data_IF_496354814515
#
_entry.id   IF_496354814515
#
_cell.length_a   1.000
_cell.length_b   1.000
_cell.length_c   1.000
_cell.angle_alpha   90.00
_cell.angle_beta   90.00
_cell.angle_gamma   90.00
#
_symmetry.space_group_name_H-M   'P 1'
#
loop_
_entity.id
_entity.type
_entity.pdbx_description
1 polymer ?
#
# COMPACT_ATOMS: atom_id res chain seq x y z
N UNK A 1 3.84 4.01 -1.34
CA UNK A 1 3.62 2.73 -0.73
C UNK A 1 2.62 1.54 -1.76
N UNK A 2 2.47 0.90 -2.16
CA UNK A 2 1.70 0.08 -2.86
C UNK A 2 2.51 -1.39 -2.75
N UNK A 3 2.39 -2.33 -1.77
CA UNK A 3 3.53 -3.23 -1.65
C UNK A 3 2.43 -4.84 -1.71
N UNK A 4 2.91 -5.70 -1.58
CA UNK A 4 2.64 -6.96 -1.97
C UNK A 4 1.50 -6.88 -3.85
N UNK A 5 2.44 -7.05 -4.70
CA UNK A 5 1.27 -6.80 -5.55
C UNK A 5 0.93 -8.41 -5.92
N UNK A 6 -0.58 -8.24 -6.27
CA UNK A 6 -0.48 -9.60 -7.08
C UNK A 6 -1.38 -9.32 -9.05
N UNK A 7 -1.25 -9.79 -9.60
CA UNK A 7 -1.34 -9.55 -11.11
C UNK A 7 -2.32 -10.31 -11.74
N UNK A 8 -3.15 -9.87 -12.53
CA UNK A 8 -3.66 -10.77 -13.45
C UNK A 8 -4.20 -10.40 -14.93
N UNK A 9 -4.09 -10.96 -15.81
CA UNK A 9 -4.61 -10.66 -17.39
C UNK A 9 -5.98 -10.87 -17.77
N UNK A 10 -6.36 -10.08 -18.05
CA UNK A 10 -7.58 -10.81 -19.48
C UNK A 10 -7.54 -10.42 -20.46
N UNK A 11 -7.73 -10.86 -21.43
CA UNK A 11 -7.26 -10.24 -22.96
C UNK A 11 -5.91 -9.44 -22.99
N UNK A 12 -5.99 -8.18 -23.28
CA UNK A 12 -5.26 -7.61 -23.45
C UNK A 12 -4.62 -6.47 -21.86
N UNK A 13 -5.60 -6.47 -21.22
CA UNK A 13 -5.82 -5.98 -20.12
C UNK A 13 -5.14 -6.88 -18.70
N UNK A 14 -4.31 -5.50 -18.13
CA UNK A 14 -3.69 -6.00 -16.58
C UNK A 14 -4.42 -5.65 -15.63
N UNK A 15 -4.58 -6.32 -14.36
CA UNK A 15 -5.49 -5.70 -13.51
C UNK A 15 -4.40 -6.04 -12.47
N UNK A 16 -3.97 -5.32 -11.31
CA UNK A 16 -3.28 -5.05 -10.03
C UNK A 16 -4.00 -4.80 -8.54
N UNK A 17 -3.39 -5.59 -7.72
CA UNK A 17 -3.82 -4.93 -6.59
C UNK A 17 -2.84 -4.70 -5.53
N UNK A 18 -3.06 -4.58 -4.26
CA UNK A 18 -2.07 -4.27 -3.26
C UNK A 18 -2.54 -4.23 -1.86
N UNK A 19 -1.58 -4.72 -1.16
CA UNK A 19 -1.90 -4.72 0.12
C UNK A 19 -2.70 -3.02 0.92
N UNK A 20 -3.21 -2.88 1.85
CA UNK A 20 -3.84 -1.64 2.31
C UNK A 20 -3.89 -1.14 4.04
N UNK A 21 -3.53 -2.44 4.96
CA UNK A 21 -3.12 -1.97 6.30
C UNK A 21 -4.57 -1.87 6.40
N UNK A 22 -4.08 -0.95 7.54
CA UNK A 22 -5.33 0.27 8.24
C UNK A 22 -5.80 0.89 7.36
N UNK A 23 -5.64 1.44 5.78
CA UNK A 23 -5.84 2.68 5.34
C UNK A 23 -7.06 1.58 4.46
N UNK A 24 -8.47 2.55 4.63
CA UNK A 24 -9.54 2.40 3.99
C UNK A 24 -10.45 3.65 2.99
N UNK A 25 -10.79 3.17 1.75
CA UNK A 25 -11.24 2.28 1.40
C UNK A 25 -9.82 1.26 0.80
N UNK A 26 -9.84 -0.15 1.18
CA UNK A 26 -9.00 -1.66 1.20
C UNK A 26 -8.75 -1.91 0.00
N UNK A 27 -7.55 -2.34 -0.78
CA UNK A 27 -7.08 -3.29 -1.72
C UNK A 27 -7.54 -1.79 -3.10
N UNK A 28 -6.29 -1.24 -3.27
CA UNK A 28 -6.56 -0.40 -4.37
C UNK A 28 -6.46 -1.74 -5.73
N UNK A 29 -7.49 -0.76 -6.43
CA UNK A 29 -7.35 -2.05 -8.03
C UNK A 29 -6.98 -1.13 -9.21
N UNK A 30 -5.86 -1.65 -9.84
CA UNK A 30 -5.24 -0.84 -10.73
C UNK A 30 -5.22 -1.57 -12.29
N UNK A 31 -5.47 -0.52 -13.46
CA UNK A 31 -5.54 -1.56 -14.67
C UNK A 31 -4.44 -0.70 -14.99
N UNK A 32 -3.83 -1.50 -16.35
CA UNK A 32 -2.94 -0.85 -17.43
C UNK A 32 -2.95 -2.25 -18.70
N UNK A 33 -2.77 -1.28 -19.84
CA UNK A 33 -2.47 -2.33 -21.25
C UNK A 33 -0.68 -3.05 -21.01
N UNK A 34 0.46 -2.15 -20.53
CA UNK A 34 1.12 -2.66 -20.90
C UNK A 34 2.79 -2.41 -19.42
N UNK A 35 1.90 -2.94 -18.52
CA UNK A 35 2.27 -3.10 -17.04
C UNK A 35 3.10 -1.91 -16.58
N UNK A 36 3.14 -1.27 -16.83
CA UNK A 36 4.02 0.08 -17.07
C UNK A 36 3.14 1.15 -16.46
N UNK A 37 2.01 1.64 -17.09
CA UNK A 37 1.39 2.34 -16.85
C UNK A 37 0.14 2.46 -16.79
N UNK A 38 -0.19 2.48 -14.87
CA UNK A 38 -1.12 2.29 -14.31
C UNK A 38 -2.40 3.11 -13.80
N UNK A 39 -3.89 3.10 -14.02
CA UNK A 39 -4.76 3.74 -13.99
C UNK A 39 -5.48 2.95 -12.57
N UNK A 40 -5.00 3.83 -11.32
CA UNK A 40 -6.62 3.16 -10.37
C UNK A 40 -7.54 3.34 -10.49
N UNK A 41 -8.52 2.19 -10.84
CA UNK A 41 -9.84 2.18 -11.30
C UNK A 41 -11.05 2.00 -9.96
N UNK A 42 -10.59 1.52 -8.47
CA UNK A 42 -11.17 1.85 -7.66
C UNK A 42 -10.63 1.05 -6.53
N UNK A 43 -11.46 0.28 -5.40
CA UNK A 43 -10.88 -0.50 -4.40
C UNK A 43 -11.91 -1.02 -4.13
N UNK A 44 -11.26 -2.51 -4.03
CA UNK A 44 -12.54 -3.44 -4.02
C UNK A 44 -12.95 -3.65 -2.46
N UNK A 45 -12.15 -3.14 -1.58
CA UNK A 45 -13.01 -3.08 -0.36
C UNK A 45 -13.43 -1.61 0.07
N UNK A 46 -14.90 -0.93 0.02
CA UNK A 46 -15.44 0.23 -0.13
C UNK A 46 -16.22 0.71 0.99
N UNK A 47 -16.92 -1.03 1.66
CA UNK A 47 -18.17 -0.75 2.41
C UNK A 47 -17.67 -1.13 3.87
N UNK A 48 -18.92 -1.49 4.81
CA UNK A 48 -18.57 -1.78 6.03
C UNK A 48 -18.89 -3.41 5.65
N UNK A 49 -20.06 -3.38 5.32
CA UNK A 49 -20.55 -5.10 4.86
C UNK A 49 -19.68 -5.80 4.69
N UNK A 50 -18.54 -5.16 3.81
CA UNK A 50 -17.51 -6.31 3.48
C UNK A 50 -16.67 -6.18 4.39
N UNK A 51 -15.81 -5.54 5.33
CA UNK A 51 -14.91 -5.52 6.65
C UNK A 51 -14.91 -3.86 7.27
N UNK A 52 -14.95 -4.21 8.27
CA UNK A 52 -14.90 -3.00 9.44
C UNK A 52 -13.66 -3.07 10.09
N UNK A 53 -13.00 -1.99 9.87
CA UNK A 53 -11.21 -2.57 10.48
C UNK A 53 -11.58 -1.23 11.90
N UNK A 54 -11.55 -2.38 13.21
CA UNK A 54 -11.77 -1.25 14.05
C UNK A 54 -10.75 -0.20 14.45
N UNK A 55 -11.08 0.73 15.16
CA UNK A 55 -10.69 1.88 15.70
C UNK A 55 -9.48 1.72 16.40
N UNK A 56 -9.60 0.89 17.35
CA UNK A 56 -7.75 -0.07 18.05
C UNK A 56 -7.08 -0.60 17.34
N UNK A 57 -7.49 -0.99 16.38
CA UNK A 57 -6.81 -1.66 15.79
C UNK A 57 -5.29 -1.17 15.61
N UNK A 58 -3.88 -1.44 15.66
CA UNK A 58 -2.54 -0.94 15.45
C UNK A 58 -2.28 -0.58 13.84
N UNK A 59 -2.11 0.24 13.97
CA UNK A 59 -0.78 0.56 12.66
C UNK A 59 -0.24 -0.71 11.82
N UNK A 60 -0.13 -0.73 10.88
CA UNK A 60 0.08 -1.75 10.10
C UNK A 60 -0.51 -3.33 10.01
N UNK A 61 -1.54 -3.25 11.17
CA UNK A 61 -2.07 -4.47 11.06
C UNK A 61 -3.37 -3.95 10.24
N UNK A 62 -4.77 -5.23 9.80
CA UNK A 62 -5.86 -4.94 9.13
C UNK A 62 -5.81 -5.79 7.85
N UNK A 63 -6.08 -4.83 6.49
CA UNK A 63 -5.33 -5.50 5.12
C UNK A 63 -4.40 -5.86 4.59
N UNK A 64 -4.33 -7.18 4.52
CA UNK A 64 -2.81 -7.43 4.39
C UNK A 64 -2.91 -7.91 2.31
N UNK A 65 -2.01 -8.47 2.12
CA UNK A 65 -1.35 -9.17 0.50
C UNK A 65 -2.79 -9.77 0.33
N UNK A 66 -3.48 -9.53 -0.48
CA UNK A 66 -4.39 -9.96 -1.39
C UNK A 66 -3.88 -10.58 -2.86
N UNK A 67 -4.63 -11.57 -3.18
CA UNK A 67 -4.73 -12.32 -4.55
C UNK A 67 -5.47 -12.24 -5.41
N UNK A 68 -4.87 -11.59 -6.80
CA UNK A 68 -6.18 -11.65 -7.73
C UNK A 68 -6.29 -12.37 -8.78
N UNK A 69 -7.40 -13.45 -9.07
CA UNK A 69 -7.43 -14.26 -10.31
C UNK A 69 -8.39 -13.75 -10.78
N UNK A 70 -8.48 -14.25 -12.11
CA UNK A 70 -9.74 -14.32 -13.40
C UNK A 70 -10.03 -15.56 -13.77
N UNK A 71 -11.03 -16.22 -13.37
CA UNK A 71 -11.40 -17.65 -13.31
C UNK A 71 -13.03 -17.73 -13.48
N UNK A 72 -13.42 -18.59 -14.69
CA UNK A 72 -14.78 -18.98 -15.47
C UNK A 72 -15.50 -17.52 -15.52
N UNK A 73 -14.98 -16.15 -16.28
CA UNK A 73 -15.78 -15.12 -16.63
C UNK A 73 -15.96 -14.28 -15.27
N UNK A 74 -14.92 -14.37 -14.08
CA UNK A 74 -15.34 -13.56 -12.77
C UNK A 74 -13.44 -13.26 -12.34
N UNK A 75 -13.59 -12.38 -11.67
CA UNK A 75 -12.64 -11.78 -10.62
C UNK A 75 -12.95 -12.30 -9.41
N UNK A 76 -11.81 -13.07 -9.37
CA UNK A 76 -11.47 -13.78 -7.58
C UNK A 76 -10.55 -13.07 -6.94
N UNK A 77 -11.02 -12.26 -5.78
CA UNK A 77 -10.02 -11.78 -5.05
C UNK A 77 -10.01 -12.36 -3.77
N UNK A 78 -8.23 -12.89 -3.13
CA UNK A 78 -8.76 -13.54 -1.42
C UNK A 78 -7.77 -12.61 -0.78
N UNK A 79 -7.62 -12.41 0.55
CA UNK A 79 -7.15 -11.54 1.42
C UNK A 79 -7.42 -11.80 2.48
N UNK A 80 -6.42 -12.03 3.42
CA UNK A 80 -5.90 -11.85 4.76
C UNK A 80 -6.60 -10.51 5.70
N UNK A 81 -7.03 -10.27 6.51
CA UNK A 81 -7.12 -9.38 7.49
C UNK A 81 -6.71 -9.70 8.70
N UNK A 82 -5.89 -9.37 9.23
CA UNK A 82 -5.07 -9.24 10.34
C UNK A 82 -5.42 -8.27 11.74
N UNK A 83 -6.94 -8.33 11.86
CA UNK A 83 -7.61 -7.74 13.15
C UNK A 83 -8.71 -8.64 13.65
N UNK A 84 -9.26 -8.17 14.72
CA UNK A 84 -10.59 -8.44 15.54
C UNK A 84 -11.78 -8.98 14.44
N UNK A 85 -11.82 -10.06 14.56
CA UNK A 85 -13.00 -10.63 13.90
C UNK A 85 -12.35 -10.74 11.76
N UNK A 86 -11.34 -10.84 11.76
CA UNK A 86 -10.89 -10.80 10.60
C UNK A 86 -10.86 -12.64 9.89
N UNK A 87 -9.69 -12.15 9.42
CA UNK A 87 -9.10 -13.99 8.91
C UNK A 87 -9.14 -14.13 7.17
N UNK A 88 -9.04 -15.00 6.78
CA UNK A 88 -9.06 -15.42 5.35
C UNK A 88 -10.58 -15.03 4.48
N UNK A 89 -10.48 -14.47 3.40
CA UNK A 89 -12.07 -13.64 2.78
C UNK A 89 -11.63 -14.00 1.35
N UNK A 90 -12.76 -14.30 0.52
CA UNK A 90 -12.95 -14.29 -0.91
C UNK A 90 -14.01 -13.39 -1.20
N UNK A 91 -13.71 -12.24 -2.00
CA UNK A 91 -14.37 -11.59 -3.15
C UNK A 91 -14.81 -11.46 -3.93
N UNK A 92 -15.71 -11.58 -5.14
CA UNK A 92 -15.58 -12.00 -6.26
C UNK A 92 -16.34 -10.57 -7.43
N UNK A 93 -15.81 -10.18 -8.60
CA UNK A 93 -16.86 -8.84 -9.28
C UNK A 93 -16.61 -9.91 -10.59
N UNK A 94 -17.56 -9.30 -11.16
CA UNK A 94 -17.45 -9.31 -13.39
C UNK A 94 -16.62 -8.00 -13.60
N UNK A 95 -16.88 -6.83 -13.27
CA UNK A 95 -15.90 -5.68 -13.64
C UNK A 95 -14.86 -5.35 -12.15
N UNK A 96 -13.76 -5.15 -12.79
CA UNK A 96 -12.91 -5.55 -11.61
C UNK A 96 -12.68 -4.06 -11.06
N UNK A 97 -13.27 -2.66 -11.48
CA UNK A 97 -13.46 -1.67 -10.57
C UNK A 97 -14.74 -1.39 -9.87
N UNK A 98 -15.37 -2.95 -9.76
CA UNK A 98 -16.58 -3.04 -8.99
C UNK A 98 -18.20 -3.13 -9.34
N UNK A 99 -18.92 -3.23 -8.59
CA UNK A 99 -18.67 -3.21 -7.38
C UNK A 99 -18.27 -4.62 -6.66
N UNK A 100 -17.46 -4.92 -5.96
CA UNK A 100 -16.84 -6.28 -5.23
C UNK A 100 -18.16 -6.65 -4.35
N UNK A 101 -18.36 -8.35 -4.37
CA UNK A 101 -19.12 -8.80 -3.42
C UNK A 101 -19.09 -8.47 -2.14
N UNK A 102 -19.86 -9.29 -0.93
CA UNK A 102 -19.61 -9.13 -0.17
C UNK A 102 -18.86 -10.72 0.64
N UNK A 103 -18.41 -10.64 1.64
CA UNK A 103 -17.14 -11.62 1.83
C UNK A 103 -17.61 -13.24 1.98
N UNK A 104 -16.95 -14.05 0.83
CA UNK A 104 -16.90 -15.43 1.51
C UNK A 104 -15.70 -15.68 2.29
N UNK A 105 -16.97 -16.14 3.62
CA UNK A 105 -15.09 -16.54 5.19
C UNK A 105 -14.63 -17.58 4.95
N UNK A 106 -13.60 -17.57 4.95
CA UNK A 106 -12.63 -19.05 5.00
C UNK A 106 -12.23 -19.81 6.70
N UNK A 107 -13.46 -20.09 7.42
CA UNK A 107 -12.71 -19.71 8.98
C UNK A 107 -11.58 -21.42 9.09
N UNK A 108 -11.67 -22.40 8.68
CA UNK A 108 -11.02 -23.35 8.55
C UNK A 108 -9.57 -23.18 7.95
N UNK A 109 -9.47 -22.03 7.30
CA UNK A 109 -7.78 -21.46 6.41
C UNK A 109 -7.25 -21.03 7.25
N UNK A 110 -5.92 -21.55 7.90
CA UNK A 110 -5.32 -20.40 9.22
C UNK A 110 -3.72 -19.37 7.85
N UNK A 111 -3.03 -18.98 8.44
CA UNK A 111 -2.23 -18.42 7.60
C UNK A 111 -2.58 -17.25 7.07
N UNK A 112 -1.59 -16.14 6.45
CA UNK A 112 -1.63 -14.88 5.84
C UNK A 112 -0.84 -15.44 4.49
N UNK A 113 -1.59 -14.24 3.55
CA UNK A 113 -0.93 -14.44 2.16
C UNK A 113 -1.69 -15.18 1.50
N UNK A 114 -3.02 -15.42 1.35
CA UNK A 114 -3.59 -16.69 0.42
C UNK A 114 -3.51 -16.57 -1.28
N UNK A 115 -3.39 -17.53 -1.81
CA UNK A 115 -3.50 -17.77 -3.41
C UNK A 115 -4.62 -18.81 -3.63
N UNK A 116 -5.24 -18.63 -4.92
CA UNK A 116 -6.24 -19.41 -5.07
C UNK A 116 -5.57 -19.93 -6.87
N UNK A 117 -5.65 -21.30 -6.63
CA UNK A 117 -5.57 -21.86 -7.87
C UNK A 117 -6.76 -23.03 -8.25
N UNK A 118 -7.08 -23.52 -9.26
CA UNK A 118 -7.81 -24.37 -9.78
C UNK A 118 -7.07 -25.38 -10.70
N UNK A 119 -7.49 -26.57 -10.23
CA UNK A 119 -6.72 -27.82 -11.45
C UNK A 119 -8.20 -28.27 -12.53
N UNK A 120 -7.34 -28.67 -13.19
CA UNK A 120 -8.00 -29.74 -14.71
C UNK A 120 -9.69 -29.93 -14.05
N UNK A 121 -9.99 -30.79 -12.78
CA UNK A 121 -11.19 -30.99 -12.73
C UNK A 121 -11.89 -30.03 -11.43
N UNK A 122 -11.48 -28.36 -11.82
CA UNK A 122 -12.29 -27.88 -10.90
C UNK A 122 -11.91 -27.54 -9.66
N UNK A 123 -11.11 -27.98 -8.87
CA UNK A 123 -10.80 -28.18 -7.70
C UNK A 123 -10.43 -27.05 -7.41
N UNK A 124 -10.83 -26.42 -6.67
CA UNK A 124 -9.95 -25.05 -5.73
C UNK A 124 -9.16 -25.12 -4.82
N UNK A 125 -7.86 -24.57 -5.03
CA UNK A 125 -6.66 -24.61 -4.19
C UNK A 125 -6.32 -23.54 -3.56
N UNK A 126 -6.22 -23.49 -1.79
CA UNK A 126 -6.12 -22.38 -1.59
C UNK A 126 -4.72 -22.62 -0.34
N UNK A 127 -3.53 -22.06 -0.61
CA UNK A 127 -2.46 -22.02 -0.65
C UNK A 127 -1.78 -20.80 0.44
N UNK A 128 -1.83 -20.79 1.67
CA UNK A 128 -1.02 -19.50 2.69
C UNK A 128 0.39 -19.50 3.29
N UNK A 129 0.54 -18.56 3.64
CA UNK A 129 2.06 -18.42 4.33
C UNK A 129 2.64 -19.55 5.37
N UNK A 130 4.04 -20.35 5.39
CA UNK A 130 4.59 -21.74 5.39
C UNK A 130 4.10 -22.19 4.76
N UNK A 131 3.67 -21.88 3.58
CA UNK A 131 3.27 -22.62 2.35
C UNK A 131 2.24 -24.38 2.36
N UNK A 132 0.95 -23.73 3.71
CA UNK A 132 0.18 -24.69 3.98
C UNK A 132 -1.37 -24.35 2.72
N UNK A 133 -1.64 -25.94 2.01
CA UNK A 133 -3.08 -25.64 0.94
C UNK A 133 -3.44 -26.65 2.07
N UNK A 134 -4.80 -25.94 1.08
CA UNK A 134 -6.02 -25.98 1.68
C UNK A 134 -6.83 -26.60 0.14
N UNK A 135 -7.66 -27.14 0.25
CA UNK A 135 -8.88 -27.80 -0.85
C UNK A 135 -9.77 -26.85 -0.25
N UNK A 136 -10.73 -26.01 -0.67
CA UNK A 136 -11.89 -25.03 -0.03
C UNK A 136 -13.06 -25.34 -1.18
N UNK A 137 -14.15 -25.12 -0.96
CA UNK A 137 -15.55 -25.24 -1.60
C UNK A 137 -15.82 -23.44 -1.81
N UNK A 138 -15.27 -22.87 -2.73
CA UNK A 138 -15.76 -21.31 -2.88
C UNK A 138 -17.55 -20.74 -2.63
N UNK A 139 -18.43 -21.78 -2.84
CA UNK A 139 -19.49 -21.70 -2.54
C UNK A 139 -19.89 -21.69 -0.97
N UNK A 140 -19.04 -22.29 -0.33
CA UNK A 140 -19.65 -22.11 1.34
C UNK A 140 -18.63 -21.78 2.41
N UNK A 141 -17.40 -21.28 1.47
CA UNK A 141 -15.93 -21.06 2.35
C UNK A 141 -15.52 -22.00 3.58
N UNK A 142 -15.87 -23.49 3.00
CA UNK A 142 -15.55 -25.05 3.94
C UNK A 142 -13.90 -25.30 3.44
N UNK A 143 -13.59 -25.73 4.09
CA UNK A 143 -12.34 -26.73 3.79
C UNK A 143 -12.74 -27.89 3.72
N UNK A 144 -11.92 -28.69 2.37
CA UNK A 144 -12.05 -30.24 1.84
C UNK A 144 -11.18 -30.91 2.13
N UNK A 145 -11.32 -31.78 3.84
CA UNK A 145 -9.74 -32.47 4.08
C UNK A 145 -9.02 -31.50 4.50
N UNK A 146 -7.98 -32.25 5.22
CA UNK A 146 -6.66 -31.71 5.92
C UNK A 146 -6.02 -30.63 4.95
N UNK A 147 -5.17 -29.81 5.92
CA UNK A 147 -4.15 -29.15 4.95
C UNK A 147 -3.34 -29.89 4.75
N UNK A 148 -1.88 -29.67 4.01
CA UNK A 148 -1.20 -30.46 3.66
C UNK A 148 -0.12 -29.08 3.91
N UNK A 149 1.53 -29.54 4.24
CA UNK A 149 2.56 -28.62 3.66
C UNK A 149 2.78 -29.17 2.16
N UNK A 150 3.29 -27.79 1.49
CA UNK A 150 4.10 -28.59 0.31
C UNK A 150 5.36 -28.34 0.27
N UNK A 151 6.06 -27.19 0.94
CA UNK A 151 7.39 -27.00 0.83
C UNK A 151 7.67 -26.13 1.90
N UNK A 152 9.24 -25.93 1.97
CA UNK A 152 9.54 -25.60 3.33
C UNK A 152 10.64 -24.44 3.23
N UNK A 153 10.26 -23.85 1.33
CA UNK A 153 11.49 -22.93 1.26
C UNK A 153 12.96 -23.52 1.17
N UNK A 154 13.82 -22.27 0.99
CA UNK A 154 15.01 -22.78 0.77
C UNK A 154 15.66 -23.52 2.24
N UNK A 155 16.57 -24.21 2.33
CA UNK A 155 17.05 -24.68 3.30
C UNK A 155 17.53 -23.23 4.58
N UNK A 156 17.39 -23.36 5.50
CA UNK A 156 18.00 -22.32 6.50
C UNK A 156 17.30 -21.24 6.13
N UNK A 157 16.28 -20.52 5.36
CA UNK A 157 15.45 -19.51 5.16
C UNK A 157 14.58 -19.54 6.08
N UNK A 158 14.06 -18.17 6.41
CA UNK A 158 13.40 -17.95 7.34
C UNK A 158 11.43 -17.32 6.49
N UNK A 159 10.48 -17.55 7.27
CA UNK A 159 8.99 -16.93 6.66
C UNK A 159 9.18 -17.22 5.68
N UNK A 160 8.49 -18.32 5.00
CA UNK A 160 7.95 -19.03 3.77
C UNK A 160 6.37 -18.12 3.70
N UNK A 161 6.39 -17.41 2.79
CA UNK A 161 5.43 -16.33 2.51
C UNK A 161 5.15 -16.38 1.07
N UNK A 162 4.03 -15.41 0.59
CA UNK A 162 3.11 -15.10 -0.16
C UNK A 162 3.39 -16.05 -1.48
N UNK A 163 2.68 -17.50 -1.05
CA UNK A 163 2.55 -18.62 -1.95
C UNK A 163 1.69 -18.70 -3.42
N UNK A 164 2.22 -18.09 -4.49
CA UNK A 164 1.39 -18.39 -5.66
C UNK A 164 1.83 -19.46 -6.47
N UNK A 165 0.34 -20.41 -6.99
CA UNK A 165 0.63 -21.66 -7.55
C UNK A 165 0.00 -21.25 -8.50
N UNK A 166 1.08 -21.67 -10.44
CA UNK A 166 0.56 -21.76 -11.69
C UNK A 166 0.61 -22.78 -12.14
N UNK A 167 -0.15 -23.01 -13.01
CA UNK A 167 0.15 -24.15 -14.46
C UNK A 167 0.63 -23.56 -15.23
N UNK A 168 1.55 -24.04 -15.95
CA UNK A 168 2.68 -23.45 -17.09
C UNK A 168 3.35 -24.72 -17.74
N UNK A 169 2.57 -24.86 -18.88
CA UNK A 169 3.03 -26.26 -19.49
C UNK A 169 2.48 -27.47 -18.84
N UNK A 170 2.86 -28.57 -18.88
CA UNK A 170 2.92 -29.55 -18.67
C UNK A 170 3.27 -29.49 -16.62
N UNK A 171 3.67 -28.34 -15.83
CA UNK A 171 4.16 -28.67 -14.72
C UNK A 171 3.44 -27.51 -13.86
N UNK A 172 3.47 -27.82 -12.33
CA UNK A 172 2.89 -27.04 -11.79
C UNK A 172 3.94 -26.15 -11.12
N UNK A 173 4.09 -24.80 -10.74
CA UNK A 173 4.96 -23.92 -10.30
C UNK A 173 4.33 -23.19 -9.12
N UNK A 174 5.21 -23.88 -8.13
CA UNK A 174 4.88 -22.93 -6.20
C UNK A 174 5.97 -21.83 -6.48
N UNK A 175 5.46 -20.88 -6.21
CA UNK A 175 6.51 -19.43 -6.45
C UNK A 175 6.21 -18.86 -4.99
N UNK A 176 7.33 -18.89 -3.80
CA UNK A 176 7.10 -18.19 -2.70
C UNK A 176 8.38 -16.91 -2.50
N UNK A 177 7.67 -16.07 -1.19
CA UNK A 177 8.80 -15.35 -1.00
C UNK A 177 9.73 -15.81 0.36
N UNK A 178 10.68 -15.43 1.00
CA UNK A 178 11.44 -15.79 1.65
C UNK A 178 12.42 -14.79 2.05
N UNK A 179 12.70 -15.07 3.38
CA UNK A 179 13.72 -14.10 3.95
C UNK A 179 13.05 -13.14 5.16
N UNK A 180 12.24 -13.00 4.96
CA UNK A 180 10.76 -11.99 5.66
C UNK A 180 11.34 -10.93 4.78
N UNK A 181 10.45 -9.62 5.02
CA UNK A 181 10.52 -8.59 4.09
C UNK A 181 11.33 -7.41 3.83
N UNK A 182 12.03 -7.75 4.98
CA UNK A 182 13.57 -6.83 5.20
C UNK A 182 14.79 -7.00 4.67
N UNK A 183 15.94 -6.94 4.32
CA UNK A 183 17.20 -6.95 3.94
C UNK A 183 17.39 -8.21 3.15
N UNK A 184 16.95 -9.28 3.95
CA UNK A 184 17.12 -11.02 3.46
C UNK A 184 15.91 -11.18 2.39
N UNK A 185 15.35 -10.45 1.99
CA UNK A 185 13.63 -11.30 1.27
C UNK A 185 14.73 -11.20 -0.03
N UNK A 186 13.64 -12.41 -0.63
CA UNK A 186 13.80 -12.81 -1.97
C UNK A 186 12.71 -13.77 -2.30
N UNK A 187 12.72 -14.09 -3.74
CA UNK A 187 11.69 -14.89 -4.80
C UNK A 187 12.34 -16.04 -4.87
N UNK A 188 12.02 -17.35 -4.17
CA UNK A 188 12.34 -18.90 -4.55
C UNK A 188 11.04 -19.27 -5.64
N UNK A 189 11.26 -20.48 -6.32
CA UNK A 189 10.21 -21.37 -7.22
C UNK A 189 10.80 -22.65 -6.64
N UNK A 190 9.66 -23.15 -6.95
CA UNK A 190 9.88 -24.98 -7.45
C UNK A 190 8.44 -25.70 -8.27
N UNK A 191 8.77 -26.84 -8.90
CA UNK A 191 7.87 -27.37 -9.82
C UNK A 191 7.48 -28.67 -9.31
N UNK A 192 6.10 -28.93 -9.46
CA UNK A 192 6.26 -30.60 -9.47
C UNK A 192 4.55 -30.77 -10.59
N UNK A 193 4.41 -32.09 -10.40
CA UNK A 193 3.43 -32.60 -11.79
C UNK A 193 1.84 -32.44 -11.43
N UNK A 194 1.74 -31.80 -10.05
CA UNK A 194 0.19 -31.65 -9.21
C UNK A 194 0.05 -30.52 -8.40
N UNK A 195 -1.22 -29.78 -8.35
CA UNK A 195 -0.98 -28.70 -7.31
C UNK A 195 -0.58 -29.14 -6.23
N UNK A 196 -0.92 -30.16 -5.57
CA UNK A 196 -0.54 -30.30 -4.05
C UNK A 196 1.17 -31.27 -4.11
N UNK A 197 1.57 -30.96 -5.33
CA UNK A 197 3.13 -31.95 -5.68
C UNK A 197 3.35 -33.52 -5.74
N UNK A 198 4.43 -33.42 -5.23
CA UNK A 198 5.41 -33.06 -4.83
C UNK A 198 6.63 -32.21 -5.50
N UNK A 199 6.89 -30.75 -5.32
CA UNK A 199 7.88 -30.11 -6.02
C UNK A 199 8.99 -30.13 -5.47
N UNK A 200 9.74 -29.52 -6.55
CA UNK A 200 11.18 -29.75 -6.56
C UNK A 200 11.83 -28.54 -6.64
N UNK A 201 12.11 -28.01 -5.64
CA UNK A 201 12.96 -26.92 -5.81
C UNK A 201 13.81 -26.26 -6.70
N UNK A 202 14.01 -24.97 -7.64
CA UNK A 202 14.70 -24.71 -8.52
C UNK A 202 16.22 -24.60 -8.12
N UNK A 203 16.83 -25.22 -8.96
CA UNK A 203 18.57 -25.57 -8.53
C UNK A 203 19.29 -24.00 -8.02
N UNK A 204 18.54 -22.95 -8.92
CA UNK A 204 19.28 -20.93 -8.51
C UNK A 204 18.53 -20.54 -7.32
N UNK A 205 17.34 -20.87 -6.75
CA UNK A 205 17.08 -20.26 -5.26
C UNK A 205 17.80 -19.62 -4.97
N UNK A 206 17.66 -18.17 -4.02
CA UNK A 206 16.52 -17.86 -4.91
C UNK A 206 16.85 -17.04 -6.24
N UNK A 207 16.19 -16.85 -7.07
CA UNK A 207 15.28 -16.74 -8.48
C UNK A 207 15.92 -15.17 -8.31
N UNK A 208 15.29 -14.08 -7.24
CA UNK A 208 15.47 -12.93 -7.45
C UNK A 208 16.29 -12.63 -5.72
N UNK A 209 17.03 -11.74 -5.43
CA UNK A 209 17.23 -11.29 -4.37
C UNK A 209 18.03 -10.40 -4.62
N UNK A 210 18.35 -9.04 -4.09
CA UNK A 210 19.28 -7.66 -3.60
C UNK A 210 19.63 -7.68 -2.65
N UNK A 211 19.55 -8.80 -1.92
CA UNK A 211 20.57 -8.71 -0.89
C UNK A 211 22.07 -8.70 -1.02
N UNK A 212 22.66 -7.54 -0.05
CA UNK A 212 23.77 -7.80 -0.47
C UNK A 212 24.72 -7.19 -1.78
N UNK A 213 23.94 -6.38 -2.41
CA UNK A 213 23.79 -5.74 -3.72
C UNK A 213 24.12 -3.97 -3.46
N UNK A 214 24.74 -2.72 -4.50
CA UNK A 214 25.08 -1.77 -4.48
C UNK A 214 23.07 -1.59 -5.72
N UNK A 215 21.93 -2.02 -5.48
CA UNK A 215 20.98 -2.22 -6.44
C UNK A 215 20.41 -0.78 -5.70
N UNK A 216 19.71 0.01 -6.31
CA UNK A 216 18.69 1.19 -5.54
C UNK A 216 17.88 0.57 -5.19
N UNK A 217 17.34 -0.68 -5.26
CA UNK A 217 16.10 -1.27 -4.73
C UNK A 217 16.41 -2.40 -4.25
N UNK A 218 15.53 -2.17 -3.34
CA UNK A 218 16.59 -3.33 -2.01
C UNK A 218 14.76 -4.01 -1.46
N UNK A 219 15.40 -4.76 -0.75
CA UNK A 219 14.05 -5.86 0.03
C UNK A 219 13.07 -6.64 -1.17
N UNK A 220 14.04 -7.15 -2.15
CA UNK A 220 13.04 -7.40 -3.24
C UNK A 220 12.61 -8.97 -3.29
N UNK A 221 10.80 -8.80 -3.12
CA UNK A 221 10.21 -10.53 -2.89
C UNK A 221 8.83 -10.33 -2.93
N UNK A 222 8.16 -11.12 -2.61
CA UNK A 222 6.46 -11.12 -2.43
C UNK A 222 6.10 -10.96 -4.04
N UNK A 223 6.76 -11.89 -4.74
CA UNK A 223 6.24 -11.44 -6.48
C UNK A 223 5.19 -12.31 -7.16
N UNK A 224 4.43 -11.76 -8.03
CA UNK A 224 3.24 -12.54 -8.72
C UNK A 224 3.99 -12.56 -10.62
N UNK A 225 3.36 -13.58 -10.86
CA UNK A 225 4.11 -14.03 -12.04
C UNK A 225 2.65 -13.45 -13.67
N UNK A 226 2.46 -12.92 -14.60
CA UNK A 226 1.75 -12.49 -15.56
C UNK A 226 2.36 -13.19 -17.32
N UNK A 227 1.79 -13.70 -17.87
CA UNK A 227 2.21 -14.16 -19.08
C UNK A 227 1.28 -12.73 -20.27
N UNK A 228 2.05 -12.16 -20.71
CA UNK A 228 1.82 -11.00 -21.62
C UNK A 228 0.94 -11.65 -23.46
N UNK A 229 0.59 -10.84 -24.02
CA UNK A 229 -0.15 -11.50 -25.16
C UNK A 229 0.37 -11.74 -25.97
N UNK A 230 1.60 -11.26 -26.21
CA UNK A 230 3.37 -11.79 -27.35
C UNK A 230 3.42 -13.41 -26.75
N UNK A 231 3.21 -13.59 -25.56
CA UNK A 231 3.83 -15.02 -24.70
C UNK A 231 4.92 -14.69 -23.98
N UNK A 232 4.99 -13.18 -24.10
CA UNK A 232 6.85 -13.04 -22.92
C UNK A 232 6.29 -12.99 -21.54
N UNK A 233 6.84 -13.00 -20.09
CA UNK A 233 6.69 -13.15 -19.11
C UNK A 233 7.12 -12.40 -18.28
N UNK A 234 6.55 -11.69 -17.23
CA UNK A 234 6.90 -10.84 -16.23
C UNK A 234 6.40 -11.00 -15.06
N UNK A 235 7.06 -10.55 -13.80
CA UNK A 235 6.72 -10.31 -12.42
C UNK A 235 7.14 -9.21 -12.04
N UNK A 236 5.63 -9.01 -11.33
CA UNK A 236 5.47 -7.70 -10.22
C UNK A 236 6.11 -8.33 -9.11
N UNK A 237 6.52 -7.49 -8.12
CA UNK A 237 7.39 -7.63 -7.09
C UNK A 237 7.66 -6.55 -6.27
N UNK A 238 7.07 -6.22 -5.19
CA UNK A 238 7.80 -5.30 -4.01
C UNK A 238 9.13 -5.08 -4.13
N UNK A 239 9.64 -3.99 -3.64
CA UNK A 239 11.19 -3.68 -3.33
C UNK A 239 11.10 -1.90 -2.36
N UNK A 240 12.20 -1.78 -1.88
CA UNK A 240 12.02 -0.64 -1.34
C UNK A 240 13.00 0.44 -1.99
N UNK A 241 13.36 1.44 -1.85
CA UNK A 241 14.13 2.68 -2.46
C UNK A 241 14.97 3.04 -0.87
N UNK A 242 15.61 2.70 -0.41
CA UNK A 242 16.16 3.03 0.65
C UNK A 242 17.35 4.53 0.29
N UNK A 243 16.64 6.14 1.03
CA UNK A 243 17.66 7.44 0.56
C UNK A 243 18.20 7.19 1.74
N UNK A 244 19.00 8.32 2.19
CA UNK A 244 19.83 8.98 3.22
C UNK A 244 21.73 8.36 3.21
N UNK A 245 22.14 8.12 3.73
CA UNK A 245 23.44 7.53 4.65
C UNK A 245 23.07 6.33 5.19
N UNK A 246 23.89 5.81 5.93
CA UNK A 246 23.71 4.61 6.62
C UNK A 246 22.53 5.09 8.05
N UNK A 247 21.75 4.11 8.55
CA UNK A 247 21.82 2.70 7.45
C UNK A 247 21.28 2.35 6.67
N UNK A 248 20.71 3.73 5.86
CA UNK A 248 19.92 3.77 4.71
C UNK A 248 18.22 3.56 5.03
N UNK A 249 17.15 4.60 4.87
CA UNK A 249 15.76 5.23 5.28
C UNK A 249 14.64 5.05 4.12
N UNK A 250 13.94 3.62 4.04
CA UNK A 250 12.66 3.96 3.18
C UNK A 250 11.61 4.56 3.66
N UNK A 251 11.19 5.59 2.90
CA UNK A 251 9.96 6.71 3.24
C UNK A 251 8.80 6.35 2.80
N UNK A 252 8.73 5.57 1.41
CA UNK A 252 7.87 5.82 0.66
C UNK A 252 7.43 4.46 0.82
N UNK A 253 7.45 3.51 1.71
CA UNK A 253 7.09 2.20 2.47
C UNK A 253 7.53 1.25 1.11
N UNK A 254 7.12 -0.01 0.89
CA UNK A 254 7.15 -0.80 -0.14
C UNK A 254 6.53 -0.61 -1.36
N UNK A 255 7.52 -1.18 -2.23
CA UNK A 255 6.78 -0.76 -4.09
C UNK A 255 6.50 -1.37 -5.13
N UNK A 256 5.75 -1.39 -5.84
CA UNK A 256 5.66 -2.49 -6.58
C UNK A 256 6.77 -2.13 -7.96
N UNK A 257 7.42 -3.02 -7.90
CA UNK A 257 8.06 -2.91 -9.11
C UNK A 257 7.88 -4.25 -10.39
N UNK A 258 8.27 -3.98 -11.52
CA UNK A 258 8.20 -5.08 -12.38
C UNK A 258 9.80 -5.23 -12.89
N UNK A 259 10.14 -7.10 -13.36
CA UNK A 259 10.85 -7.37 -14.06
C UNK A 259 10.78 -8.39 -15.17
N UNK A 260 11.29 -8.56 -16.20
CA UNK A 260 11.16 -9.21 -17.41
C UNK A 260 11.11 -11.13 -16.69
N UNK A 261 10.69 -11.88 -17.10
CA UNK A 261 11.51 -13.19 -17.15
C UNK A 261 11.57 -13.88 -18.30
N UNK A 262 12.48 -14.46 -18.65
CA UNK A 262 12.78 -15.90 -19.15
C UNK A 262 12.63 -17.38 -19.16
N UNK A 263 12.29 -18.02 -19.62
CA UNK A 263 12.62 -19.42 -19.25
C UNK A 263 13.67 -20.55 -19.87
N UNK A 264 14.34 -20.82 -19.09
CA UNK A 264 15.82 -21.75 -19.51
C UNK A 264 15.60 -23.35 -18.98
N UNK A 265 15.68 -24.25 -19.52
CA UNK A 265 15.12 -25.29 -18.94
C UNK A 265 14.01 -26.00 -18.54
N UNK A 266 12.96 -24.74 -18.42
CA UNK A 266 11.95 -25.05 -17.88
C UNK A 266 11.63 -24.53 -16.07
N UNK A 267 12.59 -23.65 -15.96
CA UNK A 267 13.05 -22.46 -14.94
C UNK A 267 13.01 -20.85 -15.29
N UNK A 268 12.47 -20.46 -14.54
CA UNK A 268 12.29 -18.74 -14.64
C UNK A 268 13.87 -18.04 -14.52
N UNK A 269 14.31 -17.09 -15.30
CA UNK A 269 15.62 -16.32 -14.73
C UNK A 269 14.60 -15.15 -14.99
N UNK A 270 14.69 -14.20 -13.93
CA UNK A 270 14.59 -13.27 -13.89
C UNK A 270 15.49 -11.82 -14.11
N UNK A 271 14.84 -10.69 -15.02
CA UNK A 271 15.83 -10.10 -15.62
C UNK A 271 16.36 -8.50 -14.78
N UNK A 272 16.66 -8.06 -15.02
CA UNK A 272 16.84 -6.24 -14.29
C UNK A 272 15.63 -6.19 -14.05
N UNK A 273 15.31 -5.36 -13.25
CA UNK A 273 14.00 -4.00 -12.59
C UNK A 273 14.05 -3.24 -13.84
N UNK A 274 12.67 -3.27 -13.97
CA UNK A 274 12.33 -2.07 -15.20
C UNK A 274 12.54 -0.35 -14.49
N UNK A 275 13.02 0.36 -15.42
CA UNK A 275 13.12 1.34 -14.88
C UNK A 275 12.02 2.01 -14.47
N UNK A 276 10.62 1.86 -14.84
CA UNK A 276 9.59 2.58 -15.17
C UNK A 276 9.17 3.62 -15.92
N UNK A 277 8.64 4.27 -16.22
CA UNK A 277 8.12 5.20 -17.22
C UNK A 277 8.75 6.56 -17.15
N UNK A 278 9.34 7.01 -17.86
CA UNK A 278 10.35 8.71 -17.81
C UNK A 278 9.88 9.62 -16.69
N UNK A 279 10.08 10.27 -15.69
CA UNK A 279 9.69 10.63 -15.19
C UNK A 279 9.15 11.86 -15.74
N UNK A 280 8.04 12.13 -15.74
CA UNK A 280 7.35 13.17 -15.96
C UNK A 280 6.49 13.69 -14.98
N UNK A 281 6.50 15.22 -14.95
CA UNK A 281 5.94 16.45 -13.88
C UNK A 281 4.50 15.84 -13.29
N UNK A 282 4.39 15.66 -12.18
CA UNK A 282 2.97 15.43 -11.64
C UNK A 282 2.54 16.80 -11.27
N UNK A 283 1.33 16.63 -11.78
CA UNK A 283 0.41 17.89 -10.93
C UNK A 283 -0.93 17.15 -10.96
N UNK A 284 -1.46 17.24 -9.94
CA UNK A 284 -2.61 16.47 -9.36
C UNK A 284 -3.47 17.36 -8.62
N UNK A 285 -4.49 18.09 -8.60
CA UNK A 285 -5.87 18.65 -7.96
C UNK A 285 -6.91 18.34 -7.90
N UNK A 286 -7.31 18.32 -6.69
CA UNK A 286 -8.73 17.54 -6.22
C UNK A 286 -9.31 19.24 -5.71
N UNK A 287 -10.35 19.70 -6.30
CA UNK A 287 -11.14 20.28 -6.17
C UNK A 287 -12.54 20.17 -5.48
N UNK A 288 -13.10 18.80 -4.89
CA UNK A 288 -13.98 18.14 -4.28
C UNK A 288 -15.31 18.50 -5.07
N UNK A 289 -15.36 19.31 -6.02
CA UNK A 289 -16.69 19.42 -7.17
C UNK A 289 -17.18 18.35 -7.31
N UNK A 290 -17.11 17.37 -7.73
CA UNK A 290 -17.25 16.35 -7.72
C UNK A 290 -18.20 15.38 -7.04
N UNK A 291 -18.45 15.62 -6.12
CA UNK A 291 -19.97 14.92 -4.69
C UNK A 291 -19.16 13.97 -4.42
N UNK A 292 -17.97 13.35 -4.76
CA UNK A 292 -17.10 11.94 -4.28
C UNK A 292 -15.37 12.23 -4.51
N UNK A 293 -14.81 11.13 -3.29
CA UNK A 293 -13.59 11.21 -3.26
C UNK A 293 -13.10 10.08 -4.64
N UNK A 294 -12.49 10.87 -5.00
CA UNK A 294 -11.15 9.66 -6.20
C UNK A 294 -10.76 8.94 -5.04
N UNK A 295 -10.69 7.53 -6.22
CA UNK A 295 -10.17 6.04 -5.41
C UNK A 295 -8.79 6.09 -4.94
N UNK A 296 -7.76 7.42 -4.78
CA UNK A 296 -6.66 7.43 -4.60
C UNK A 296 -6.76 7.95 -3.03
N UNK A 297 -7.92 8.89 -2.36
CA UNK A 297 -8.08 9.10 -0.90
C UNK A 297 -8.10 7.93 -0.41
N UNK A 298 -7.82 7.79 0.78
CA UNK A 298 -7.81 6.99 1.60
C UNK A 298 -7.83 7.47 3.47
N UNK A 299 -8.35 7.04 4.70
CA UNK A 299 -8.86 7.06 5.69
C UNK A 299 -8.35 6.34 6.42
N UNK A 300 -7.64 6.56 7.85
CA UNK A 300 -7.56 5.65 9.05
C UNK A 300 -8.50 5.00 9.67
N UNK A 301 -8.77 3.40 9.20
CA UNK A 301 -9.61 2.75 9.78
C UNK A 301 -11.50 2.77 8.84
N UNK A 302 -11.56 3.88 8.88
CA UNK A 302 -13.15 4.24 8.79
C UNK A 302 -13.13 5.83 7.83
N UNK A 303 -13.90 5.95 7.21
CA UNK A 303 -14.68 6.81 5.99
C UNK A 303 -15.78 6.47 6.27
N UNK A 304 -16.58 7.42 7.64
CA UNK A 304 -17.61 7.47 7.79
C UNK A 304 -18.66 8.89 7.16
N UNK A 305 -19.48 8.69 6.38
CA UNK A 305 -20.13 10.06 5.79
C UNK A 305 -20.52 11.10 7.30
N UNK A 306 -20.48 10.83 8.32
CA UNK A 306 -20.99 11.52 9.35
C UNK A 306 -19.35 12.35 9.75
N UNK A 307 -18.49 11.75 9.42
CA UNK A 307 -16.95 12.55 9.18
C UNK A 307 -16.27 13.23 8.53
N UNK A 308 -16.62 12.45 7.49
CA UNK A 308 -16.32 12.62 5.86
C UNK A 308 -17.00 13.61 4.54
N UNK A 309 -17.02 14.28 4.11
CA UNK A 309 -18.40 14.80 3.57
C UNK A 309 -18.09 15.78 2.35
N UNK A 310 -17.96 15.46 1.13
CA UNK A 310 -17.99 17.05 0.14
C UNK A 310 -19.72 17.58 -0.26
N UNK A 311 -20.07 16.63 0.36
CA UNK A 311 -22.09 17.80 0.36
C UNK A 311 -22.69 18.17 1.55
N UNK A 312 -21.32 18.51 2.48
CA UNK A 312 -22.24 19.53 3.68
C UNK A 312 -21.61 20.71 3.48
N UNK A 313 -20.81 21.34 2.66
CA UNK A 313 -20.38 22.78 1.92
C UNK A 313 -20.24 22.67 0.64
N UNK A 314 -20.57 22.49 -0.67
CA UNK A 314 -20.69 22.38 -1.94
C UNK A 314 -18.94 23.45 -2.46
N UNK A 315 -18.72 22.38 -3.12
CA UNK A 315 -16.95 22.37 -3.67
C UNK A 315 -15.86 22.38 -2.37
N UNK A 316 -16.60 21.75 -1.18
CA UNK A 316 -15.78 21.59 -0.48
C UNK A 316 -15.76 20.60 0.46
N UNK A 317 -14.15 19.85 0.80
CA UNK A 317 -14.39 18.60 1.70
C UNK A 317 -14.48 19.00 2.79
N UNK A 318 -15.69 18.43 4.07
CA UNK A 318 -15.65 18.82 5.44
C UNK A 318 -15.11 17.60 6.11
N UNK A 319 -14.86 18.06 6.79
CA UNK A 319 -14.15 17.09 7.99
C UNK A 319 -14.70 17.42 9.43
N UNK A 320 -15.38 16.16 10.04
CA UNK A 320 -15.91 16.57 11.20
C UNK A 320 -15.37 15.73 12.44
N UNK A 321 -14.15 16.27 13.50
CA UNK A 321 -13.73 15.52 14.22
C UNK A 321 -14.21 14.41 15.19
N UNK A 322 -13.80 13.54 14.99
CA UNK A 322 -14.08 12.53 16.16
C UNK A 322 -12.85 12.25 17.33
N UNK A 323 -12.46 12.52 17.24
CA UNK A 323 -10.57 12.45 17.94
C UNK A 323 -10.36 13.55 18.13
N UNK A 324 -8.95 13.35 18.42
CA UNK A 324 -8.19 14.98 19.35
C UNK A 324 -6.97 15.04 18.43
N UNK A 325 -7.01 14.74 17.31
CA UNK A 325 -5.39 14.62 16.23
C UNK A 325 -5.00 13.54 15.72
N UNK A 326 -3.59 13.53 14.81
CA UNK A 326 -3.13 12.70 14.07
C UNK A 326 -2.85 11.54 15.09
N UNK A 327 -2.15 11.87 16.36
CA UNK A 327 -1.88 10.86 17.69
C UNK A 327 -3.09 9.72 17.56
N UNK A 328 -4.43 10.13 17.49
CA UNK A 328 -5.60 9.29 17.94
C UNK A 328 -5.97 8.28 16.80
N UNK A 329 -6.24 6.78 17.30
CA UNK A 329 -6.31 6.25 16.19
C UNK A 329 -7.95 6.28 15.83
N UNK A 330 -8.59 6.82 16.49
CA UNK A 330 -9.90 7.83 15.84
C UNK A 330 -10.29 8.54 15.00
N UNK A 331 -8.55 9.24 14.56
CA UNK A 331 -8.42 10.43 13.88
C UNK A 331 -9.40 10.67 12.55
N UNK A 332 -10.00 11.61 12.46
CA UNK A 332 -10.90 12.18 10.54
C UNK A 332 -9.55 12.68 10.19
N UNK A 333 -8.97 12.04 9.09
CA UNK A 333 -7.77 11.87 8.37
C UNK A 333 -7.88 11.60 6.98
N UNK A 334 -8.07 12.42 5.89
CA UNK A 334 -8.24 11.83 4.50
C UNK A 334 -6.76 12.01 3.78
N UNK A 335 -6.48 11.24 3.38
CA UNK A 335 -4.69 11.65 2.51
C UNK A 335 -4.57 10.59 1.39
N UNK A 336 -3.26 11.27 0.73
CA UNK A 336 -2.86 9.76 -0.06
C UNK A 336 -1.66 9.50 0.36
N UNK A 337 -1.58 7.95 -0.66
CA UNK A 337 0.04 7.64 -0.67
C UNK A 337 1.18 8.95 -1.12
N UNK A 338 2.03 8.90 -0.50
CA UNK A 338 3.00 9.88 -1.05
C UNK A 338 3.93 8.72 -2.13
N UNK A 339 4.25 9.12 -3.40
CA UNK A 339 4.48 8.36 -4.64
C UNK A 339 5.99 8.85 -4.74
N UNK A 340 6.37 9.88 -4.43
CA UNK A 340 7.47 10.60 -5.30
C UNK A 340 8.51 10.72 -4.11
N UNK A 341 9.77 10.51 -4.08
CA UNK A 341 10.95 11.03 -2.77
C UNK A 341 11.36 12.64 -2.83
N UNK A 342 10.84 13.31 -3.61
CA UNK A 342 10.60 14.66 -3.56
C UNK A 342 9.43 14.81 -4.45
N UNK A 343 8.36 16.02 -3.30
CA UNK A 343 6.88 16.44 -3.70
C UNK A 343 6.73 17.85 -2.75
N UNK A 344 5.40 18.50 -3.46
CA UNK A 344 4.76 19.60 -2.43
C UNK A 344 3.19 19.04 -2.35
N UNK A 345 2.68 19.24 -1.41
CA UNK A 345 1.06 19.67 -1.25
C UNK A 345 0.95 20.28 -1.00
N UNK A 346 -0.31 21.02 -0.90
CA UNK A 346 -0.76 22.40 -1.03
C UNK A 346 -2.57 22.10 -0.37
N UNK A 347 -2.84 22.61 0.25
CA UNK A 347 -4.09 23.04 0.42
C UNK A 347 -5.11 24.03 1.06
N UNK A 348 -5.90 24.26 0.46
CA UNK A 348 -6.65 25.63 1.11
C UNK A 348 -7.94 25.57 2.29
N UNK A 349 -7.14 25.58 3.17
CA UNK A 349 -8.31 25.37 4.59
C UNK A 349 -9.24 26.30 4.94
N UNK A 350 -10.07 26.48 5.24
CA UNK A 350 -10.81 27.10 6.48
C UNK A 350 -11.35 26.03 7.56
N UNK A 351 -10.71 26.78 8.66
CA UNK A 351 -10.80 26.20 10.54
C UNK A 351 -12.12 26.07 10.92
N UNK A 352 -12.67 27.01 10.14
CA UNK A 352 -14.57 27.57 10.65
C UNK A 352 -14.38 27.24 12.74
N UNK A 353 -14.99 26.79 13.07
CA UNK A 353 -15.21 26.49 14.76
C UNK A 353 -14.44 24.70 14.57
N UNK A 354 -13.26 25.15 14.25
CA UNK A 354 -12.62 23.41 14.20
C UNK A 354 -10.89 24.04 14.37
N UNK A 355 -10.21 22.86 14.50
CA UNK A 355 -8.54 22.80 14.74
C UNK A 355 -8.27 21.53 13.97
N UNK A 356 -7.73 21.96 12.25
CA UNK A 356 -7.26 21.34 11.79
C UNK A 356 -6.10 21.81 10.80
N UNK A 357 -5.46 20.59 9.42
CA UNK A 357 -4.52 21.04 8.61
C UNK A 357 -4.43 20.01 7.80
N UNK A 358 -2.95 20.00 7.25
CA UNK A 358 -2.01 18.95 6.51
C UNK A 358 -0.98 17.95 7.27
N UNK A 359 -1.50 16.69 7.40
CA UNK A 359 0.16 16.11 8.26
C UNK A 359 0.66 15.29 6.88
N UNK A 360 1.77 14.98 7.35
CA UNK A 360 2.97 13.85 6.72
C UNK A 360 2.69 12.81 7.94
N UNK A 361 2.00 11.30 7.25
CA UNK A 361 1.50 10.93 8.44
C UNK A 361 2.15 9.27 8.15
N UNK A 362 2.98 8.18 9.02
CA UNK A 362 3.51 7.23 8.84
C UNK A 362 2.37 6.47 9.86
N UNK A 363 2.42 6.64 11.18
CA UNK A 363 1.54 6.32 12.13
C UNK A 363 0.95 7.34 13.11
N UNK A 364 0.29 6.80 14.36
CA UNK A 364 0.37 7.58 15.47
C UNK A 364 0.92 8.24 16.22
N UNK A 365 2.28 6.98 16.20
CA UNK A 365 3.60 7.67 17.18
C UNK A 365 4.28 8.56 16.17
N UNK A 366 4.46 8.32 14.71
CA UNK A 366 5.44 9.06 13.83
C UNK A 366 4.40 9.95 12.69
N UNK A 367 4.37 11.37 12.84
CA UNK A 367 3.47 12.24 12.21
C UNK A 367 4.54 13.06 12.12
N UNK A 368 4.56 14.28 11.17
CA UNK A 368 4.78 15.78 11.44
C UNK A 368 3.33 16.41 10.46
N UNK A 369 2.60 17.41 11.53
CA UNK A 369 1.91 18.07 10.84
C UNK A 369 2.12 19.69 10.92
N UNK A 370 0.97 20.48 10.21
CA UNK A 370 0.74 21.96 9.93
C UNK A 370 -0.49 22.35 10.04
N UNK A 371 -0.89 22.59 11.52
CA UNK A 371 -2.34 22.62 12.10
C UNK A 371 -2.47 24.66 11.79
N UNK A 372 -3.90 24.75 12.16
CA UNK A 372 -4.35 25.91 12.21
C UNK A 372 -5.40 25.86 12.96
N UNK A 373 -5.69 26.76 14.15
CA UNK A 373 -6.46 27.02 15.20
C UNK A 373 -6.56 28.63 15.18
N UNK A 374 -7.76 29.35 15.44
CA UNK A 374 -8.04 30.52 16.33
C UNK A 374 -7.37 31.39 15.98
N UNK A 375 -7.20 31.59 15.00
CA UNK A 375 -5.80 32.75 14.20
C UNK A 375 -4.41 32.67 14.52
N UNK A 376 -3.87 31.12 15.15
CA UNK A 376 -2.51 30.74 14.80
C UNK A 376 -2.05 29.75 13.92
N UNK A 377 -0.94 29.47 13.64
CA UNK A 377 -0.44 28.21 12.80
C UNK A 377 0.25 27.63 13.45
N UNK A 378 0.38 26.54 13.64
CA UNK A 378 1.49 25.95 14.81
C UNK A 378 1.95 24.61 13.56
N UNK A 379 3.29 24.11 13.87
CA UNK A 379 4.27 22.91 12.90
C UNK A 379 4.42 22.09 14.73
N UNK A 380 3.50 21.09 14.25
CA UNK A 380 4.13 19.72 15.52
C UNK A 380 4.30 18.71 14.96
N UNK A 381 5.50 18.04 15.65
CA UNK A 381 6.19 16.72 15.54
C UNK A 381 6.05 15.26 16.59
N UNK A 382 5.56 14.81 16.10
CA UNK A 382 5.48 13.56 16.61
C UNK A 382 6.59 12.34 16.51
N UNK A 383 7.59 11.96 17.08
CA UNK A 383 8.24 11.10 17.21
C UNK A 383 8.26 9.89 18.81
N UNK A 384 7.63 8.70 18.33
CA UNK A 384 7.48 7.98 19.56
C UNK A 384 6.79 8.34 20.56
N UNK A 385 6.84 8.59 21.67
CA UNK A 385 6.41 9.20 22.70
C UNK A 385 6.75 10.79 22.90
N UNK A 386 7.68 11.32 21.98
CA UNK A 386 8.18 12.62 22.10
C UNK A 386 7.25 13.52 20.90
N UNK A 387 5.84 14.67 21.71
CA UNK A 387 5.18 15.83 20.88
C UNK A 387 5.59 16.80 21.51
N UNK A 388 5.71 17.73 20.25
CA UNK A 388 6.48 19.01 20.46
C UNK A 388 5.81 19.88 19.18
N UNK A 389 5.10 21.17 20.11
CA UNK A 389 5.30 22.39 19.12
C UNK A 389 6.78 23.21 18.57
N UNK A 390 6.97 22.91 17.20
CA UNK A 390 7.97 22.82 16.55
C UNK A 390 8.28 24.06 16.29
N UNK A 391 7.38 25.01 15.87
CA UNK A 391 7.03 26.54 15.25
C UNK A 391 5.88 26.98 15.50
N UNK A 392 5.74 28.35 16.01
CA UNK A 392 3.92 28.74 15.69
C UNK A 392 4.21 30.23 15.07
N UNK A 393 3.32 30.23 14.26
CA UNK A 393 2.96 32.13 13.97
C UNK A 393 1.55 32.53 14.25
N UNK A 394 0.97 33.27 14.78
CA UNK A 394 -0.28 34.06 14.37
C UNK A 394 -0.86 34.42 12.67
N UNK A 395 -1.94 34.17 12.82
CA UNK A 395 -2.48 34.15 10.78
C UNK A 395 -3.60 35.24 10.97
N UNK A 396 -4.01 35.81 9.81
CA UNK A 396 -5.63 36.05 10.07
C UNK A 396 -6.31 35.30 10.31
N UNK A 397 -7.61 35.68 10.86
CA UNK A 397 -9.12 34.71 10.43
C UNK A 397 -9.57 34.66 9.17
N UNK A 398 -9.89 33.61 9.27
CA UNK A 398 -10.59 32.87 7.31
C UNK A 398 -9.50 31.83 7.39
N UNK A 399 -9.99 31.82 5.79
CA UNK A 399 -9.33 30.57 5.24
C UNK A 399 -7.64 31.19 4.33
N UNK A 400 -6.82 30.02 4.86
CA UNK A 400 -5.27 30.17 4.16
C UNK A 400 -4.73 28.68 3.56
N UNK A 401 -3.95 29.05 2.94
CA UNK A 401 -3.32 28.02 2.23
C UNK A 401 -2.23 27.50 2.78
N UNK A 402 -2.05 26.03 3.60
CA UNK A 402 -0.59 25.39 3.71
C UNK A 402 0.05 24.65 2.98
N UNK A 403 1.04 24.03 3.18
CA UNK A 403 2.11 23.71 2.32
C UNK A 403 3.23 22.74 3.21
N UNK A 404 3.42 22.02 2.22
CA UNK A 404 4.62 20.65 2.74
C UNK A 404 5.44 20.20 1.56
N UNK A 405 6.62 20.98 1.56
CA UNK A 405 7.67 20.21 0.65
C UNK A 405 8.45 19.23 1.24
N UNK A 406 8.66 18.19 0.63
CA UNK A 406 9.58 17.53 0.74
C UNK A 406 10.56 17.48 -0.16
N UNK A 407 11.72 17.38 0.39
CA UNK A 407 13.08 17.47 -0.44
C UNK A 407 14.15 16.09 -0.21
N UNK A 408 14.06 15.28 -1.52
CA UNK A 408 15.31 14.01 -1.36
C UNK A 408 16.65 14.88 -1.13
N UNK A 409 17.06 14.12 -0.17
CA UNK A 409 18.68 14.36 0.52
C UNK A 409 19.34 14.01 -0.99
N UNK A 410 20.31 15.13 -1.39
CA UNK A 410 21.20 14.86 -3.00
C UNK A 410 22.67 14.85 -2.37
N UNK A 411 22.83 15.38 -0.91
CA UNK A 411 24.24 15.39 -0.67
C UNK A 411 24.44 13.84 0.15
N UNK A 412 25.18 13.22 -0.09
CA UNK A 412 25.33 11.56 0.75
C UNK A 412 27.08 11.63 1.35
N UNK A 413 27.52 12.78 1.25
CA UNK A 413 28.91 12.74 1.83
C UNK A 413 28.95 12.46 3.37
N UNK A 414 28.14 13.40 4.10
CA UNK A 414 27.83 12.83 5.27
C UNK A 414 26.98 11.31 5.41
N UNK A 415 27.88 10.41 6.01
CA UNK A 415 27.03 8.95 6.10
C UNK A 415 25.46 9.03 7.21
N UNK A 416 25.57 10.31 7.97
CA UNK A 416 24.76 10.48 8.95
C UNK A 416 23.40 11.40 8.62
N UNK A 417 23.22 11.82 6.69
CA UNK A 417 22.26 12.36 6.14
C UNK A 417 20.99 12.00 6.24
N UNK A 418 19.75 11.77 6.28
CA UNK A 418 18.39 11.61 6.49
C UNK A 418 19.00 11.46 4.78
N UNK A 419 16.89 10.46 4.57
CA UNK A 419 16.45 10.77 3.76
C UNK A 419 16.12 12.05 2.51
N UNK A 420 15.97 12.68 3.22
CA UNK A 420 14.86 14.07 2.96
C UNK A 420 14.57 14.89 4.38
N UNK A 421 13.90 16.00 3.68
CA UNK A 421 14.11 16.69 4.49
C UNK A 421 12.41 17.39 4.69
N UNK A 422 11.49 17.47 5.49
CA UNK A 422 10.26 17.99 5.33
C UNK A 422 10.01 19.27 5.89
N UNK A 423 9.48 20.29 5.13
CA UNK A 423 9.50 21.60 5.39
C UNK A 423 8.38 21.58 5.15
N UNK A 424 7.46 22.69 6.34
CA UNK A 424 5.81 23.00 6.58
C UNK A 424 5.81 24.48 6.61
N UNK A 425 4.73 25.08 6.00
CA UNK A 425 4.61 26.35 5.77
C UNK A 425 3.51 27.33 5.19
N UNK A 426 3.00 28.35 5.19
CA UNK A 426 1.98 29.09 4.87
C UNK A 426 2.15 29.61 3.77
N UNK A 427 1.24 29.42 2.64
CA UNK A 427 1.32 29.85 1.55
C UNK A 427 1.24 31.34 1.15
N UNK A 428 2.37 32.47 0.64
CA UNK A 428 1.58 34.06 1.28
C UNK A 428 0.42 34.61 -0.30
N UNK A 429 0.51 35.58 -0.36
CA UNK A 429 -0.78 36.16 -1.36
C UNK A 429 0.21 35.69 -3.02
N UNK A 430 1.81 36.27 -2.93
CA UNK A 430 2.19 35.87 -3.78
C UNK A 430 2.49 34.50 -4.30
N UNK A 431 1.91 33.68 -3.89
CA UNK A 431 2.14 32.30 -3.85
C UNK A 431 3.53 31.58 -3.09
N UNK A 432 4.56 31.98 -2.51
CA UNK A 432 5.28 32.00 -2.11
C UNK A 432 5.43 31.21 -0.69
N UNK A 433 5.86 30.06 -0.60
CA UNK A 433 5.57 29.35 0.90
C UNK A 433 6.65 29.87 1.71
N UNK A 434 6.11 30.94 2.57
CA UNK A 434 7.08 31.10 4.02
C UNK A 434 7.24 29.78 5.15
N UNK A 435 8.22 29.16 5.14
CA UNK A 435 8.57 28.26 5.84
C UNK A 435 8.39 28.33 7.20
N UNK A 436 8.01 27.68 7.70
CA UNK A 436 7.69 27.92 9.92
C UNK A 436 8.73 27.18 10.61
N UNK A 437 8.82 25.99 9.63
CA UNK A 437 10.08 24.69 9.90
C UNK A 437 10.61 23.28 9.39
N UNK A 438 11.62 23.39 8.95
CA UNK A 438 12.55 21.56 8.41
C UNK A 438 12.70 20.90 9.15
N UNK A 439 12.14 19.48 9.20
CA UNK A 439 12.12 18.23 9.83
C UNK A 439 12.64 17.55 9.27
N UNK A 440 13.38 16.83 9.76
CA UNK A 440 14.51 15.75 9.37
C UNK A 440 13.73 14.08 9.00
N UNK A 441 13.73 13.92 7.89
CA UNK A 441 12.51 13.02 7.12
C UNK A 441 12.60 11.69 8.13
N UNK A 442 14.05 11.05 8.53
CA UNK A 442 14.58 9.97 8.45
C UNK A 442 13.22 9.13 9.88
N UNK A 443 12.72 10.36 10.83
CA UNK A 443 12.00 9.63 11.89
C UNK A 443 10.61 9.30 11.34
N UNK A 444 9.95 9.51 10.58
CA UNK A 444 8.81 9.10 9.45
C UNK A 444 9.39 7.97 8.20
N UNK A 445 9.93 6.77 8.46
CA UNK A 445 10.67 6.01 7.98
C UNK A 445 10.44 4.62 8.69
N UNK A 446 10.00 3.68 8.03
CA UNK A 446 9.87 2.32 8.27
C UNK A 446 11.34 1.60 9.28
N UNK A 447 12.53 2.00 9.25
CA UNK A 447 13.59 1.92 9.99
C UNK A 447 13.52 2.44 11.73
N UNK A 448 12.76 3.53 11.39
CA UNK A 448 12.53 4.17 12.65
C UNK A 448 11.13 3.73 13.17
N UNK A 449 10.04 4.11 12.69
CA UNK A 449 8.44 3.55 13.38
C UNK A 449 8.27 2.46 13.56
N UNK A 450 8.88 1.55 12.70
CA UNK A 450 8.79 0.25 12.01
C UNK A 450 7.28 0.21 11.12
N UNK A 451 6.51 -1.50 11.06
CA UNK A 451 5.49 -1.28 10.59
C UNK A 451 5.79 -2.01 8.98
N UNK A 452 4.51 -1.61 8.07
CA UNK A 452 4.58 -1.98 6.63
C UNK A 452 4.40 -1.27 5.63
N UNK A 453 3.82 0.27 6.36
CA UNK A 453 3.09 1.26 5.47
C UNK A 453 4.24 2.10 4.85
N UNK A 454 3.90 2.93 4.26
CA UNK A 454 5.12 4.50 3.97
C UNK A 454 3.88 5.62 4.50
N UNK A 455 4.38 6.40 4.17
CA UNK A 455 3.86 8.22 4.39
C UNK A 455 2.78 8.45 3.51
N UNK A 456 1.89 8.96 4.01
CA UNK A 456 0.49 9.17 3.15
C UNK A 456 0.79 11.02 4.06
N UNK A 457 0.26 11.46 2.87
CA UNK A 457 0.09 12.98 3.12
C UNK A 457 -1.48 13.47 2.87
N UNK A 458 -1.89 14.21 3.94
CA UNK A 458 -3.31 14.40 3.75
C UNK A 458 -4.06 15.52 5.01
N UNK A 459 -4.90 15.96 4.37
CA UNK A 459 -5.74 17.06 5.93
C UNK A 459 -6.46 16.39 6.54
N UNK A 460 -7.00 16.95 7.94
CA UNK A 460 -7.34 16.40 8.75
C UNK A 460 -8.14 16.96 9.95
N UNK A 461 -8.73 16.82 10.81
CA UNK A 461 -9.79 17.42 11.78
C UNK A 461 -9.38 17.39 13.14
N UNK A 462 -9.07 17.75 14.05
CA UNK A 462 -8.43 17.45 15.24
C UNK A 462 -9.82 17.98 16.38
N UNK A 463 -10.58 18.75 16.40
CA UNK A 463 -11.52 19.51 16.80
C UNK A 463 -12.37 20.03 16.01
N UNK A 464 -14.08 20.43 16.20
CA UNK A 464 -14.93 20.87 15.26
C UNK A 464 -15.39 20.51 14.49
N UNK A 465 -15.19 21.70 13.52
CA UNK A 465 -15.18 20.86 11.87
C UNK A 465 -14.38 22.36 11.18
N UNK A 466 -13.78 21.50 9.77
CA UNK A 466 -13.00 22.40 8.98
C UNK A 466 -13.65 21.60 7.68
N UNK A 467 -12.82 22.77 7.10
CA UNK A 467 -13.38 22.72 5.59
C UNK A 467 -11.83 22.88 4.54
N UNK A 468 -12.23 22.32 3.71
CA UNK A 468 -10.94 22.28 2.75
C UNK A 468 -11.15 22.50 0.64
N UNK A 469 -10.80 23.57 0.31
CA UNK A 469 -11.59 23.72 -0.82
C UNK A 469 -10.63 22.94 -1.62
N UNK A 470 -9.58 22.64 -2.16
CA UNK A 470 -8.77 22.07 -2.81
C UNK A 470 -7.64 21.12 -1.90
N UNK A 471 -7.09 20.29 -2.77
CA UNK A 471 -6.01 19.93 -2.14
C UNK A 471 -4.93 19.46 -3.76
N UNK A 472 -3.32 19.93 -3.88
CA UNK A 472 -3.16 19.78 -4.87
C UNK A 472 -1.43 18.87 -4.25
N UNK A 473 -1.08 18.23 -5.18
CA UNK A 473 0.12 17.37 -5.18
C UNK A 473 0.75 17.20 -6.67
N UNK A 474 2.24 17.98 -6.16
CA UNK A 474 2.95 18.24 -7.58
C UNK A 474 4.59 17.24 -7.17
N UNK A 475 4.93 16.79 -7.90
CA UNK A 475 6.29 15.71 -7.92
C UNK A 475 7.01 15.75 -9.00
#
# INVERSE_FOLDING_TARGET
MHPDPSVCRVGEDYYLVCSSFEYFPGIPVFHSRDLVNWTQIGNALDRPSQLMLPTEMPSSAGIYAPTLRHHDGRFWLIVTSVSHGGGNMVFTATDPAGPWSDPIRLPGVGGIDPDLAWDDEGNCWCTVAGVGQYRIDLATGETLGESKRLWSGTPGAKAPEAPHLYRIGEHWYLMIAEGGTERGHGVSIARGPAPDGPFEPCPANPILSHRSTDDPVQNTGHADLVQAPDGSWWMVLLGVRPGGGTPGWHVLGRETFLAPVTWVDGWPVVGELSSGPPATPVVERDTFDDGELRPCWVSVRDRSEQHCTTTARPGWLTLHARGSGVDDPGVVFVGRRQQHLSCRARTLVDPAEGTGGLAVRFDEEHHYEIEVASGEVQVLARIGPLRTVVASRPVPSGPLVLGVQVDEARDLRDPRTGPDTISFGVEEADGTLTVLATLDGRYLSTEVAGGFTGRVIGVYAATGTVHFDWFEYVA
#
